data_IF_316241851282
#
_entry.id   IF_316241851282
#
_cell.length_a   1.000
_cell.length_b   1.000
_cell.length_c   1.000
_cell.angle_alpha   90.00
_cell.angle_beta   90.00
_cell.angle_gamma   90.00
#
_symmetry.space_group_name_H-M   'P 1'
#
loop_
_entity.id
_entity.type
_entity.pdbx_description
1 polymer ?
#
# COMPACT_ATOMS: atom_id res chain seq x y z
N UNK A 1 21.58 -86.33 -44.38
CA UNK A 1 22.48 -85.14 -44.23
C UNK A 1 22.29 -83.83 -45.19
N UNK A 2 21.20 -82.94 -44.71
CA UNK A 2 21.10 -81.81 -46.00
C UNK A 2 19.72 -80.93 -45.63
N UNK A 3 19.62 -80.19 -44.39
CA UNK A 3 18.57 -79.35 -43.82
C UNK A 3 18.66 -78.93 -42.53
N UNK A 4 19.89 -78.04 -42.31
CA UNK A 4 20.25 -77.45 -41.29
C UNK A 4 21.57 -75.99 -41.37
N UNK A 5 20.55 -74.99 -42.64
CA UNK A 5 21.66 -73.75 -42.93
C UNK A 5 20.46 -73.31 -43.76
N UNK A 6 19.37 -73.07 -43.28
CA UNK A 6 18.72 -71.46 -43.82
C UNK A 6 17.94 -70.60 -42.89
N UNK A 7 17.60 -70.72 -42.01
CA UNK A 7 17.43 -70.34 -40.26
C UNK A 7 18.04 -69.00 -39.75
N UNK A 8 19.25 -69.03 -40.13
CA UNK A 8 20.14 -68.13 -38.90
C UNK A 8 20.09 -66.73 -40.04
N UNK A 9 20.00 -66.36 -41.49
CA UNK A 9 20.46 -65.23 -41.86
C UNK A 9 19.23 -64.18 -42.22
N UNK A 10 18.00 -65.04 -42.23
CA UNK A 10 16.41 -63.94 -41.71
C UNK A 10 16.47 -63.19 -40.92
N UNK A 11 17.23 -63.58 -39.76
CA UNK A 11 16.77 -63.10 -37.97
C UNK A 11 17.29 -61.89 -37.83
N UNK A 12 18.74 -62.05 -38.40
CA UNK A 12 20.03 -61.10 -38.57
C UNK A 12 19.64 -60.03 -39.09
N UNK A 13 19.20 -59.86 -40.67
CA UNK A 13 18.86 -58.96 -41.51
C UNK A 13 17.63 -57.93 -40.64
N UNK A 14 16.54 -58.91 -39.88
CA UNK A 14 15.34 -57.93 -39.48
C UNK A 14 15.49 -57.01 -38.29
N UNK A 15 16.63 -57.90 -37.69
CA UNK A 15 17.65 -57.39 -36.47
C UNK A 15 18.31 -55.92 -37.21
N UNK A 16 19.15 -55.96 -37.87
CA UNK A 16 19.43 -55.17 -38.15
C UNK A 16 18.88 -53.61 -39.01
N UNK A 17 17.58 -54.46 -39.42
CA UNK A 17 16.58 -52.94 -39.87
C UNK A 17 15.50 -52.33 -39.07
N UNK A 18 15.62 -52.89 -37.88
CA UNK A 18 14.90 -52.65 -36.82
C UNK A 18 15.78 -51.24 -35.69
N UNK A 19 17.06 -51.82 -35.87
CA UNK A 19 18.04 -51.03 -34.80
C UNK A 19 18.55 -49.49 -35.89
N UNK A 20 18.27 -50.19 -37.75
CA UNK A 20 18.47 -48.68 -37.91
C UNK A 20 16.94 -47.82 -37.74
N UNK A 21 16.14 -48.61 -37.76
CA UNK A 21 14.66 -47.73 -38.24
C UNK A 21 14.65 -47.24 -36.42
N UNK A 22 14.95 -47.58 -35.33
CA UNK A 22 14.97 -47.22 -33.72
C UNK A 22 16.04 -46.11 -33.98
N UNK A 23 17.28 -46.06 -34.08
CA UNK A 23 18.35 -44.98 -34.62
C UNK A 23 17.62 -43.47 -35.23
N UNK A 24 17.00 -44.08 -36.76
CA UNK A 24 16.28 -42.68 -37.27
C UNK A 24 15.26 -42.12 -36.74
N UNK A 25 14.41 -42.67 -35.63
CA UNK A 25 13.66 -42.17 -35.08
C UNK A 25 13.59 -41.38 -33.77
N UNK A 26 14.83 -42.15 -32.87
CA UNK A 26 15.12 -41.21 -31.91
C UNK A 26 16.31 -39.83 -32.59
N UNK A 27 16.89 -40.13 -33.91
CA UNK A 27 17.40 -38.52 -34.44
C UNK A 27 16.35 -37.79 -34.41
N UNK A 28 14.92 -38.70 -35.54
CA UNK A 28 14.04 -37.11 -35.30
C UNK A 28 13.59 -36.56 -34.56
N UNK A 29 13.46 -37.19 -33.19
CA UNK A 29 12.78 -36.64 -32.11
C UNK A 29 13.98 -36.27 -31.49
N UNK A 30 15.34 -36.34 -31.10
CA UNK A 30 16.24 -35.33 -31.10
C UNK A 30 16.17 -33.70 -31.72
N UNK A 31 16.39 -33.65 -33.40
CA UNK A 31 15.75 -32.97 -34.28
C UNK A 31 14.42 -32.07 -33.55
N UNK A 32 13.46 -32.80 -33.48
CA UNK A 32 11.94 -32.22 -33.26
C UNK A 32 12.56 -31.49 -31.43
N UNK A 33 12.90 -32.03 -30.80
CA UNK A 33 13.38 -31.17 -29.14
C UNK A 33 14.47 -30.42 -29.59
N UNK A 34 15.05 -30.16 -30.01
CA UNK A 34 15.97 -28.81 -30.81
C UNK A 34 15.05 -28.09 -31.01
N UNK A 35 14.87 -28.34 -32.16
CA UNK A 35 13.59 -27.48 -32.67
C UNK A 35 12.34 -26.39 -31.80
N UNK A 36 12.19 -27.64 -31.04
CA UNK A 36 11.13 -26.72 -29.78
C UNK A 36 11.33 -26.52 -29.05
N UNK A 37 12.79 -26.55 -28.24
CA UNK A 37 13.66 -25.63 -27.70
C UNK A 37 14.26 -24.23 -28.04
N UNK A 38 14.51 -24.21 -29.21
CA UNK A 38 15.33 -22.56 -30.03
C UNK A 38 13.91 -22.41 -29.94
N UNK A 39 12.41 -22.80 -30.58
CA UNK A 39 11.21 -21.69 -30.58
C UNK A 39 10.86 -21.27 -29.43
N UNK A 40 10.78 -22.34 -27.97
CA UNK A 40 10.47 -21.55 -27.03
C UNK A 40 11.62 -21.02 -26.30
N UNK A 41 12.74 -20.71 -26.64
CA UNK A 41 13.29 -19.35 -26.26
C UNK A 41 13.22 -18.46 -26.80
N UNK A 42 12.93 -18.37 -28.26
CA UNK A 42 12.66 -17.25 -29.01
C UNK A 42 11.14 -16.77 -29.00
N UNK A 43 10.53 -17.87 -28.32
CA UNK A 43 9.14 -17.01 -27.41
C UNK A 43 9.44 -16.47 -25.91
N UNK A 44 10.25 -17.19 -25.56
CA UNK A 44 10.50 -16.72 -23.96
C UNK A 44 11.10 -15.13 -24.06
N UNK A 45 12.32 -15.29 -25.18
CA UNK A 45 12.90 -13.31 -25.40
C UNK A 45 11.49 -12.55 -25.65
N UNK A 46 10.88 -12.98 -27.02
CA UNK A 46 9.62 -12.34 -27.55
C UNK A 46 8.65 -11.71 -26.36
N UNK A 47 8.29 -12.57 -25.18
CA UNK A 47 7.65 -12.58 -24.13
C UNK A 47 8.26 -11.55 -23.49
N UNK A 48 9.29 -11.62 -22.99
CA UNK A 48 10.29 -10.80 -22.12
C UNK A 48 9.92 -9.00 -22.66
N UNK A 49 10.16 -9.29 -23.79
CA UNK A 49 10.36 -8.26 -24.70
C UNK A 49 9.02 -7.06 -24.40
N UNK A 50 7.98 -8.33 -24.81
CA UNK A 50 6.15 -7.24 -24.69
C UNK A 50 6.38 -7.19 -23.01
N UNK A 51 6.57 -7.82 -22.28
CA UNK A 51 6.33 -7.37 -20.59
C UNK A 51 7.37 -6.11 -20.49
N UNK A 52 8.32 -5.85 -20.65
CA UNK A 52 9.19 -4.50 -20.85
C UNK A 52 8.80 -3.48 -22.03
N UNK A 53 7.73 -3.97 -22.76
CA UNK A 53 7.55 -2.54 -23.34
C UNK A 53 6.06 -2.00 -23.24
N UNK A 54 5.19 -2.86 -22.34
CA UNK A 54 4.17 -2.79 -21.65
C UNK A 54 4.10 -2.18 -20.34
N UNK A 55 5.09 -2.57 -19.71
CA UNK A 55 6.00 -1.74 -18.49
C UNK A 55 6.69 0.26 -18.70
N UNK A 56 6.92 0.18 -19.88
CA UNK A 56 7.05 1.31 -20.00
C UNK A 56 6.16 2.09 -21.04
N UNK A 57 5.26 1.58 -21.09
CA UNK A 57 3.97 2.18 -21.70
C UNK A 57 2.87 2.63 -19.86
N UNK A 58 2.89 1.72 -19.50
CA UNK A 58 2.04 2.05 -17.69
C UNK A 58 3.17 2.87 -16.95
N UNK A 59 4.06 2.77 -17.07
CA UNK A 59 4.56 4.48 -16.72
C UNK A 59 4.84 5.74 -17.21
N UNK A 60 4.66 5.42 -19.17
CA UNK A 60 4.35 6.73 -19.47
C UNK A 60 2.61 7.00 -19.25
N UNK A 61 2.05 6.34 -19.50
CA UNK A 61 0.64 6.87 -19.08
C UNK A 61 0.78 7.07 -17.58
N UNK A 62 0.97 6.59 -16.66
CA UNK A 62 1.11 6.97 -15.27
C UNK A 62 1.42 8.42 -15.05
N UNK A 63 2.73 8.70 -16.04
CA UNK A 63 3.48 10.09 -16.03
C UNK A 63 2.61 11.11 -16.31
N UNK A 64 1.60 10.83 -17.83
CA UNK A 64 0.92 11.87 -18.56
C UNK A 64 -0.51 12.27 -17.36
N UNK A 65 -1.13 11.06 -16.88
CA UNK A 65 -2.08 11.32 -15.90
C UNK A 65 -1.95 11.31 -14.23
N UNK A 66 -0.17 11.61 -14.03
CA UNK A 66 -0.01 11.89 -12.70
C UNK A 66 -0.84 12.83 -11.73
N UNK A 67 -1.14 13.88 -12.20
CA UNK A 67 -2.40 14.95 -11.75
C UNK A 67 -3.57 14.72 -11.28
N UNK A 68 -3.95 14.08 -12.23
CA UNK A 68 -5.70 13.34 -12.36
C UNK A 68 -5.38 12.43 -10.95
N UNK A 69 -4.43 11.22 -11.21
CA UNK A 69 -4.16 10.22 -10.11
C UNK A 69 -3.77 10.58 -8.77
N UNK A 70 -3.10 11.81 -8.58
CA UNK A 70 -2.69 12.30 -7.26
C UNK A 70 -3.92 13.12 -7.26
N UNK A 71 -4.82 13.72 -7.58
CA UNK A 71 -5.73 14.13 -7.03
C UNK A 71 -6.93 13.57 -6.38
N UNK A 72 -7.39 12.15 -7.16
CA UNK A 72 -8.06 10.81 -6.76
C UNK A 72 -7.66 10.28 -5.74
N UNK A 73 -6.20 10.25 -5.40
CA UNK A 73 -5.81 9.63 -4.10
C UNK A 73 -5.87 10.82 -2.93
N UNK A 74 -5.67 11.98 -2.75
CA UNK A 74 -5.42 13.26 -1.84
C UNK A 74 -7.08 12.88 -1.58
N UNK A 75 -8.05 12.77 -2.91
CA UNK A 75 -9.40 13.10 -2.05
C UNK A 75 -9.88 11.64 -1.71
N UNK A 76 -9.51 10.46 -1.81
CA UNK A 76 -9.81 9.46 -1.31
C UNK A 76 -9.43 9.27 0.02
N UNK A 77 -7.95 9.92 -0.04
CA UNK A 77 -7.28 9.53 1.41
C UNK A 77 -8.34 10.49 1.82
N UNK A 78 -8.91 11.82 2.20
CA UNK A 78 -9.24 12.72 2.60
C UNK A 78 -11.22 12.15 3.26
N UNK A 79 -11.56 11.53 2.01
CA UNK A 79 -12.78 10.60 2.65
C UNK A 79 -12.73 9.54 3.80
N UNK A 80 -11.79 8.79 3.55
CA UNK A 80 -11.22 7.58 4.39
C UNK A 80 -10.93 8.43 5.72
N UNK A 81 -10.10 9.38 5.75
CA UNK A 81 -10.49 10.13 7.38
C UNK A 81 -11.47 10.69 8.02
N UNK A 82 -12.54 11.09 6.74
CA UNK A 82 -13.67 11.45 7.58
C UNK A 82 -14.50 10.48 8.22
N UNK A 83 -14.25 9.58 7.43
CA UNK A 83 -14.85 8.45 7.92
C UNK A 83 -14.43 7.62 9.36
N UNK A 84 -12.99 7.99 9.38
CA UNK A 84 -12.67 7.29 10.79
C UNK A 84 -12.89 8.08 11.65
N UNK A 85 -13.21 9.79 11.44
CA UNK A 85 -13.55 10.24 12.50
C UNK A 85 -14.79 10.33 12.86
N UNK A 86 -15.66 10.22 11.85
CA UNK A 86 -17.04 9.72 12.47
C UNK A 86 -16.81 8.32 13.14
N UNK A 87 -16.17 7.49 13.03
CA UNK A 87 -16.48 6.48 13.46
C UNK A 87 -15.69 6.32 14.83
N UNK A 88 -14.96 7.13 15.12
CA UNK A 88 -14.26 7.38 16.58
C UNK A 88 -15.16 8.57 17.21
N UNK A 89 -15.84 9.36 16.77
CA UNK A 89 -17.14 10.45 17.24
C UNK A 89 -18.23 8.92 18.14
N UNK A 90 -18.94 7.87 17.04
CA UNK A 90 -19.46 6.89 17.37
C UNK A 90 -19.44 6.22 18.49
N UNK A 91 -17.64 5.79 18.71
CA UNK A 91 -17.17 5.35 19.57
C UNK A 91 -17.24 6.16 20.98
N UNK A 92 -16.74 7.17 20.57
CA UNK A 92 -16.38 7.67 21.97
C UNK A 92 -17.92 8.11 22.51
N UNK A 93 -19.29 8.07 21.91
CA UNK A 93 -20.54 8.11 22.16
C UNK A 93 -21.11 6.99 22.73
N UNK A 94 -21.08 6.12 22.13
CA UNK A 94 -21.40 4.64 22.60
C UNK A 94 -20.33 4.54 24.28
N UNK A 95 -19.32 4.55 23.63
CA UNK A 95 -18.04 4.38 25.30
C UNK A 95 -19.13 5.08 26.48
N UNK A 96 -19.40 6.59 26.65
CA UNK A 96 -19.99 7.43 27.44
C UNK A 96 -21.32 6.64 27.50
N UNK A 97 -22.19 5.95 26.74
CA UNK A 97 -23.26 5.53 26.81
C UNK A 97 -23.11 4.21 27.93
N UNK A 98 -22.47 3.63 27.83
CA UNK A 98 -21.96 2.52 27.95
C UNK A 98 -21.52 2.32 29.73
N UNK A 99 -20.98 3.54 29.70
CA UNK A 99 -20.31 3.79 31.44
C UNK A 99 -21.47 4.01 32.05
N UNK A 100 -22.51 5.36 31.58
CA UNK A 100 -23.44 5.79 32.08
C UNK A 100 -24.60 4.68 32.56
N UNK A 101 -24.60 3.66 31.74
CA UNK A 101 -25.57 2.34 31.52
C UNK A 101 -24.94 1.69 33.19
N UNK A 102 -23.88 1.34 33.30
CA UNK A 102 -23.38 0.57 34.42
C UNK A 102 -23.23 1.23 35.45
N UNK A 103 -22.54 2.77 35.09
CA UNK A 103 -22.85 3.30 36.36
C UNK A 103 -24.20 3.24 37.63
N UNK A 104 -25.46 3.49 36.82
CA UNK A 104 -26.57 3.96 36.77
C UNK A 104 -27.16 2.37 37.33
N UNK A 105 -26.99 1.12 36.59
CA UNK A 105 -27.41 -0.18 37.33
C UNK A 105 -26.56 -0.30 38.86
N UNK A 106 -25.15 -0.25 38.71
CA UNK A 106 -24.31 -0.22 40.43
C UNK A 106 -24.93 0.00 41.04
N UNK A 107 -25.62 1.95 40.98
CA UNK A 107 -26.57 2.71 41.95
C UNK A 107 -27.59 2.53 42.50
N UNK A 108 -28.47 2.21 41.36
CA UNK A 108 -29.67 1.62 41.36
C UNK A 108 -29.58 0.62 42.36
N UNK A 109 -29.21 -0.67 41.68
CA UNK A 109 -29.00 -2.50 42.57
C UNK A 109 -28.50 -1.77 44.49
N UNK A 110 -27.52 -1.48 44.51
CA UNK A 110 -26.57 -0.43 45.65
C UNK A 110 -27.97 0.28 46.58
N UNK A 111 -28.90 1.19 46.40
CA UNK A 111 -29.76 1.65 46.72
C UNK A 111 -31.03 0.88 47.03
N UNK A 112 -31.54 -0.36 46.24
CA UNK A 112 -32.11 -1.26 47.07
C UNK A 112 -31.67 -2.11 47.97
N UNK A 113 -31.09 -2.76 47.77
CA UNK A 113 -29.87 -3.29 48.44
C UNK A 113 -29.95 -2.41 50.05
N UNK A 114 -29.69 -1.51 50.05
CA UNK A 114 -29.35 -0.23 51.09
C UNK A 114 -30.48 -0.71 51.74
N UNK A 115 -31.88 -0.17 50.84
CA UNK A 115 -33.26 0.20 51.59
C UNK A 115 -33.80 -0.93 52.52
N UNK A 116 -33.66 -2.30 51.51
CA UNK A 116 -33.95 -3.90 52.11
C UNK A 116 -33.07 -3.97 53.42
N UNK A 117 -31.70 -3.73 53.81
CA UNK A 117 -31.50 -3.95 54.80
C UNK A 117 -31.80 -2.75 55.75
N UNK A 118 -32.20 -1.57 55.92
CA UNK A 118 -32.72 -0.45 56.60
C UNK A 118 -33.93 -0.91 57.26
N UNK A 119 -34.89 -1.74 56.25
CA UNK A 119 -36.65 -1.97 56.44
C UNK A 119 -36.20 -3.50 57.17
N UNK A 120 -35.07 -4.58 56.91
CA UNK A 120 -35.69 -5.76 58.13
C UNK A 120 -34.30 -5.31 59.16
N UNK A 121 -33.66 -4.52 59.22
CA UNK A 121 -33.17 -3.63 60.78
C UNK A 121 -34.35 -2.73 61.40
N UNK A 122 -35.11 -2.37 60.91
CA UNK A 122 -36.33 -1.83 61.46
C UNK A 122 -37.16 -2.92 62.46
N UNK A 123 -37.63 -3.53 60.90
CA UNK A 123 -38.56 -4.85 61.61
C UNK A 123 -38.35 -5.32 62.60
N UNK A 124 -36.13 -6.05 62.94
CA UNK A 124 -36.06 -6.69 64.06
C UNK A 124 -36.01 -6.07 65.28
N UNK A 125 -35.85 -4.62 65.22
CA UNK A 125 -35.39 -3.54 66.66
C UNK A 125 -37.27 -3.45 66.80
N UNK A 126 -38.07 -3.24 66.10
CA UNK A 126 -39.77 -3.31 66.67
C UNK A 126 -40.21 -4.27 67.14
N UNK A 127 -39.61 -5.59 66.66
CA UNK A 127 -40.06 -7.11 67.25
C UNK A 127 -39.44 -7.23 68.90
N UNK A 128 -37.97 -6.93 68.33
CA UNK A 128 -37.08 -7.07 69.56
C UNK A 128 -37.95 -5.79 70.90
N UNK A 129 -38.31 -5.07 70.71
CA UNK A 129 -38.62 -3.86 71.54
C UNK A 129 -40.72 -4.12 71.62
N UNK A 130 -40.81 -5.06 71.28
CA UNK A 130 -41.94 -5.21 71.62
C UNK A 130 -43.25 -4.53 71.18
N UNK A 131 -43.06 -3.42 70.13
CA UNK A 131 -43.42 -2.77 69.90
C UNK A 131 -44.71 -2.97 68.50
N UNK A 132 -46.13 -3.31 68.53
CA UNK A 132 -46.96 -4.44 67.87
C UNK A 132 -47.59 -3.10 66.75
N UNK A 133 -47.56 -1.84 66.92
CA UNK A 133 -47.56 -1.04 65.90
C UNK A 133 -46.50 -1.03 65.12
N UNK A 134 -45.19 -0.65 65.22
CA UNK A 134 -44.28 -0.69 64.64
C UNK A 134 -43.91 -1.89 63.65
N UNK A 135 -44.21 -2.91 64.23
CA UNK A 135 -43.87 -4.00 64.35
C UNK A 135 -44.62 -4.26 62.68
N UNK A 136 -46.28 -3.82 62.55
CA UNK A 136 -46.95 -3.79 61.71
C UNK A 136 -46.06 -2.69 60.36
N UNK A 137 -45.75 -1.95 60.96
CA UNK A 137 -45.59 -0.95 60.01
C UNK A 137 -44.22 -1.45 59.35
N UNK A 138 -43.04 -1.86 59.97
CA UNK A 138 -41.71 -1.98 59.63
C UNK A 138 -41.83 -3.38 58.53
N UNK A 139 -42.91 -4.56 59.10
CA UNK A 139 -43.57 -5.33 58.16
C UNK A 139 -43.37 -5.04 56.29
N UNK A 140 -44.46 -3.85 56.56
CA UNK A 140 -44.89 -3.57 55.18
C UNK A 140 -43.56 -2.49 54.53
N UNK A 141 -43.06 -2.01 55.30
CA UNK A 141 -42.09 -1.76 54.73
C UNK A 141 -40.87 -2.38 54.32
N UNK A 142 -40.59 -3.29 54.77
CA UNK A 142 -39.55 -4.92 54.59
C UNK A 142 -40.35 -4.85 53.34
N UNK A 143 -41.55 -5.49 53.97
CA UNK A 143 -42.15 -6.37 52.37
C UNK A 143 -41.79 -5.40 51.00
N UNK A 144 -42.33 -3.95 50.93
CA UNK A 144 -41.79 -3.23 49.89
C UNK A 144 -40.65 -3.12 49.49
N UNK A 145 -39.49 -3.01 50.37
CA UNK A 145 -38.34 -3.05 50.01
C UNK A 145 -37.43 -4.04 49.32
N UNK A 146 -38.41 -5.58 49.81
CA UNK A 146 -38.03 -6.77 49.14
C UNK A 146 -38.62 -6.76 47.32
N UNK A 147 -39.84 -6.20 47.44
CA UNK A 147 -40.12 -6.15 46.36
C UNK A 147 -39.25 -5.26 45.11
N UNK A 148 -39.21 -3.86 45.66
CA UNK A 148 -38.38 -3.11 44.98
C UNK A 148 -36.72 -3.37 44.51
N UNK A 149 -36.35 -4.58 45.47
CA UNK A 149 -34.97 -5.22 45.32
C UNK A 149 -34.68 -6.10 44.56
N UNK A 150 -36.37 -6.93 44.03
CA UNK A 150 -36.54 -7.87 43.05
C UNK A 150 -36.66 -6.96 41.76
N UNK A 151 -37.49 -5.94 41.60
CA UNK A 151 -37.85 -5.46 40.83
C UNK A 151 -36.30 -4.60 39.99
N UNK A 152 -35.48 -4.41 41.01
CA UNK A 152 -33.85 -3.45 40.80
C UNK A 152 -33.27 -4.68 40.11
N UNK A 153 -33.55 -6.02 40.73
CA UNK A 153 -32.47 -7.03 39.89
C UNK A 153 -32.73 -7.21 38.79
N UNK A 154 -34.09 -7.33 38.60
CA UNK A 154 -34.84 -7.85 37.11
C UNK A 154 -34.21 -6.62 36.09
N UNK A 155 -34.22 -5.66 36.65
CA UNK A 155 -34.03 -4.11 35.62
C UNK A 155 -32.40 -4.34 35.55
N UNK A 156 -31.19 -4.54 36.21
CA UNK A 156 -29.94 -4.99 36.49
C UNK A 156 -30.09 -6.40 35.72
N UNK A 157 -30.50 -7.14 35.50
CA UNK A 157 -30.52 -8.37 34.35
C UNK A 157 -30.94 -8.01 32.94
N UNK A 158 -31.93 -6.65 32.58
CA UNK A 158 -32.25 -6.48 31.34
C UNK A 158 -30.94 -5.41 31.02
N UNK A 159 -30.84 -4.17 32.35
CA UNK A 159 -28.99 -3.83 31.15
C UNK A 159 -27.92 -4.12 31.15
N UNK A 160 -28.61 -5.53 31.97
CA UNK A 160 -26.40 -6.50 31.80
C UNK A 160 -26.60 -6.98 29.72
N UNK A 161 -27.90 -7.39 29.08
CA UNK A 161 -28.33 -7.54 28.27
C UNK A 161 -27.62 -6.41 27.25
N UNK A 162 -28.03 -5.47 27.78
CA UNK A 162 -28.04 -3.62 27.01
C UNK A 162 -26.47 -3.39 26.84
N UNK A 163 -25.96 -3.82 28.06
CA UNK A 163 -24.58 -3.35 28.22
C UNK A 163 -23.35 -4.79 27.21
N UNK A 164 -24.07 -5.80 27.38
CA UNK A 164 -23.53 -6.86 26.42
C UNK A 164 -23.95 -6.53 24.75
N UNK A 165 -25.01 -5.79 24.37
CA UNK A 165 -25.25 -5.38 23.19
C UNK A 165 -23.79 -3.96 22.37
N UNK A 166 -23.71 -3.80 23.59
CA UNK A 166 -23.23 -2.25 23.62
C UNK A 166 -21.66 -2.45 23.63
N UNK A 167 -21.12 -3.59 24.01
CA UNK A 167 -19.93 -3.51 24.02
C UNK A 167 -19.46 -4.88 22.44
N UNK A 168 -20.52 -5.49 22.09
CA UNK A 168 -20.11 -6.27 21.36
C UNK A 168 -20.40 -4.92 19.65
N UNK A 169 -21.16 -4.15 19.55
CA UNK A 169 -21.05 -2.98 19.02
C UNK A 169 -19.78 -1.86 19.08
N UNK A 170 -19.21 -1.83 19.99
CA UNK A 170 -18.10 -1.28 20.13
C UNK A 170 -16.92 -2.19 19.85
N UNK A 171 -16.62 -3.36 19.83
CA UNK A 171 -15.70 -3.74 18.84
C UNK A 171 -16.10 -4.00 17.42
N UNK A 172 -17.03 -3.82 16.73
CA UNK A 172 -17.62 -3.42 15.66
C UNK A 172 -17.11 -2.23 14.89
N UNK A 173 -17.54 -1.61 15.77
CA UNK A 173 -16.67 0.11 15.39
C UNK A 173 -15.11 0.21 15.96
N UNK A 174 -14.69 -0.38 16.31
CA UNK A 174 -13.17 -0.80 16.65
C UNK A 174 -12.62 -1.03 14.85
N UNK A 175 -13.19 -2.27 14.62
CA UNK A 175 -12.75 -3.01 13.54
C UNK A 175 -13.38 -2.25 12.16
N UNK A 176 -13.68 -1.10 12.06
CA UNK A 176 -14.21 -0.41 11.29
C UNK A 176 -13.14 0.74 11.13
N UNK A 177 -12.64 1.12 12.33
CA UNK A 177 -11.50 2.23 12.48
C UNK A 177 -10.42 1.13 12.06
N UNK A 178 -10.01 0.43 12.22
CA UNK A 178 -8.95 -0.37 11.44
C UNK A 178 -8.94 -0.51 10.46
N UNK A 179 -9.98 -0.87 9.69
CA UNK A 179 -10.15 -1.14 8.25
C UNK A 179 -10.24 0.24 7.38
N UNK A 180 -10.53 1.42 7.91
CA UNK A 180 -10.58 2.66 7.75
C UNK A 180 -9.14 2.91 7.41
N UNK A 181 -8.67 3.14 8.56
CA UNK A 181 -6.65 3.52 8.66
C UNK A 181 -5.93 2.47 7.59
N UNK A 182 -6.60 1.27 8.00
CA UNK A 182 -5.86 0.42 6.92
C UNK A 182 -5.80 0.49 5.01
N UNK A 183 -7.00 1.07 5.05
CA UNK A 183 -7.77 2.01 3.39
C UNK A 183 -6.44 3.31 3.45
N UNK A 184 -6.40 3.86 4.21
CA UNK A 184 -5.81 4.90 4.19
C UNK A 184 -4.73 4.89 3.81
N UNK A 185 -3.63 4.46 4.61
CA UNK A 185 -2.48 3.84 4.67
C UNK A 185 -2.00 3.26 3.43
N UNK A 186 -3.03 2.09 2.81
CA UNK A 186 -3.31 1.83 1.67
C UNK A 186 -2.92 3.22 0.28
N UNK A 187 -3.83 3.72 0.11
CA UNK A 187 -4.06 4.83 -0.98
C UNK A 187 -2.58 5.86 -0.52
N UNK A 188 -2.30 6.07 0.51
CA UNK A 188 -1.24 7.09 0.92
C UNK A 188 0.16 6.29 0.63
N UNK A 189 0.70 5.06 0.16
CA UNK A 189 1.47 4.42 -0.55
C UNK A 189 1.56 4.53 -1.89
N UNK A 190 0.19 4.52 -2.54
CA UNK A 190 0.21 4.13 -4.00
C UNK A 190 0.21 5.79 -4.43
N UNK A 191 -0.04 6.77 -3.63
CA UNK A 191 0.60 8.28 -4.01
C UNK A 191 1.47 8.62 -3.62
N UNK A 192 2.32 7.69 -2.88
CA UNK A 192 3.85 8.28 -2.86
C UNK A 192 4.77 7.28 -3.84
N UNK A 193 4.16 6.33 -4.37
CA UNK A 193 5.00 5.47 -5.08
C UNK A 193 4.68 5.92 -6.36
N UNK A 194 3.38 6.69 -6.93
CA UNK A 194 3.18 7.68 -8.38
C UNK A 194 3.99 9.10 -7.82
N UNK A 195 4.23 9.53 -6.50
CA UNK A 195 5.38 10.82 -6.30
C UNK A 195 6.25 10.66 -6.55
N UNK A 196 7.25 9.20 -6.29
CA UNK A 196 8.55 8.77 -6.64
C UNK A 196 8.63 8.59 -7.82
N UNK A 197 7.55 8.12 -9.07
CA UNK A 197 7.88 8.07 -10.51
C UNK A 197 8.08 9.57 -11.10
N UNK A 198 6.80 10.33 -10.68
CA UNK A 198 7.49 11.48 -11.23
C UNK A 198 8.34 12.02 -10.45
N UNK A 199 8.79 12.52 -9.92
CA UNK A 199 10.10 12.33 -9.02
C UNK A 199 11.63 12.09 -9.87
N UNK A 200 11.31 10.75 -9.73
CA UNK A 200 12.62 10.21 -10.59
C UNK A 200 12.76 10.84 -12.32
N UNK A 201 11.48 10.71 -12.72
CA UNK A 201 11.49 11.63 -14.05
C UNK A 201 12.13 13.10 -14.17
N UNK A 202 11.21 13.74 -13.15
CA UNK A 202 12.20 15.41 -13.16
C UNK A 202 13.86 15.06 -12.58
N UNK A 203 14.03 14.37 -12.10
CA UNK A 203 15.54 14.27 -11.62
C UNK A 203 16.60 13.80 -12.78
N UNK A 204 15.50 12.73 -13.48
CA UNK A 204 16.55 12.35 -15.34
C UNK A 204 16.86 13.65 -15.84
N UNK A 205 15.59 14.40 -15.29
CA UNK A 205 15.01 15.69 -16.78
C UNK A 205 16.22 16.97 -16.07
N UNK A 206 16.28 16.68 -15.22
CA UNK A 206 17.22 17.95 -14.48
C UNK A 206 18.60 17.02 -14.56
N UNK A 207 19.12 15.77 -14.58
CA UNK A 207 20.37 15.73 -15.06
C UNK A 207 20.57 16.11 -16.64
N UNK A 208 20.01 15.50 -17.38
CA UNK A 208 19.84 15.51 -18.96
C UNK A 208 20.26 17.05 -19.01
N UNK A 209 20.29 18.09 -18.04
CA UNK A 209 20.04 19.90 -18.65
C UNK A 209 21.16 19.94 -18.06
N UNK A 210 21.75 19.45 -16.95
CA UNK A 210 23.36 19.40 -15.85
C UNK A 210 24.08 19.24 -17.44
N UNK A 211 24.03 17.71 -17.76
CA UNK A 211 24.70 17.19 -18.91
C UNK A 211 24.89 18.23 -20.48
N UNK A 212 23.73 18.81 -20.62
CA UNK A 212 23.51 19.72 -21.79
C UNK A 212 24.92 20.77 -21.19
N UNK A 213 24.40 21.29 -20.18
CA UNK A 213 25.62 22.31 -19.61
C UNK A 213 26.91 21.86 -19.64
N UNK A 214 27.36 20.60 -19.29
CA UNK A 214 28.42 20.52 -18.81
C UNK A 214 29.08 19.88 -20.34
N UNK A 215 28.26 19.38 -21.47
CA UNK A 215 28.51 18.80 -22.58
C UNK A 215 29.27 20.42 -23.01
N UNK A 216 28.43 21.60 -22.95
CA UNK A 216 28.84 22.75 -23.42
C UNK A 216 30.49 23.25 -22.79
N UNK A 217 30.52 23.41 -21.51
CA UNK A 217 31.71 23.74 -20.93
C UNK A 217 32.58 22.15 -21.31
N UNK A 218 32.93 21.24 -21.63
CA UNK A 218 33.21 20.72 -21.86
C UNK A 218 34.19 21.10 -23.31
N UNK A 219 33.19 21.51 -24.07
CA UNK A 219 33.45 21.86 -25.32
C UNK A 219 34.43 22.86 -25.47
N UNK A 220 34.19 24.08 -24.04
CA UNK A 220 34.76 25.01 -24.26
C UNK A 220 36.24 24.92 -23.66
N UNK A 221 36.38 24.37 -22.77
CA UNK A 221 37.74 23.11 -22.28
C UNK A 221 38.41 23.19 -23.38
N UNK A 222 38.11 22.14 -24.41
CA UNK A 222 38.68 21.62 -25.62
C UNK A 222 39.52 22.59 -26.26
N UNK A 223 38.69 23.65 -26.29
CA UNK A 223 38.75 24.88 -27.74
C UNK A 223 40.13 25.73 -26.94
N UNK A 224 39.83 26.00 -25.49
CA UNK A 224 40.34 26.61 -24.55
C UNK A 224 41.85 26.25 -24.55
N UNK A 225 42.13 24.97 -24.94
CA UNK A 225 43.04 24.19 -24.35
C UNK A 225 43.35 23.98 -23.12
N UNK A 226 42.55 23.90 -22.32
CA UNK A 226 42.28 23.75 -20.83
C UNK A 226 41.93 22.43 -20.48
N UNK A 227 42.84 21.83 -19.15
CA UNK A 227 42.39 20.57 -18.59
C UNK A 227 40.77 20.71 -17.93
N UNK A 228 40.15 19.55 -18.06
CA UNK A 228 38.73 19.34 -17.97
C UNK A 228 39.03 18.34 -16.52
N UNK A 229 39.51 18.14 -15.39
CA UNK A 229 39.57 17.37 -14.09
C UNK A 229 38.51 17.54 -13.22
N UNK A 230 37.82 18.33 -13.35
CA UNK A 230 37.09 18.43 -12.32
C UNK A 230 35.79 17.58 -12.87
N UNK A 231 35.39 18.18 -14.70
CA UNK A 231 34.32 17.15 -14.92
C UNK A 231 34.45 15.87 -15.03
N UNK A 232 35.92 15.00 -15.08
CA UNK A 232 36.04 13.95 -15.25
C UNK A 232 35.65 13.03 -14.09
N UNK A 233 35.43 13.75 -12.93
CA UNK A 233 34.76 13.14 -11.64
C UNK A 233 33.39 13.33 -11.61
N UNK A 234 32.50 13.44 -12.80
CA UNK A 234 30.95 13.83 -12.56
C UNK A 234 30.51 12.44 -12.56
N UNK A 235 29.66 11.86 -11.50
CA UNK A 235 29.03 11.03 -12.01
C UNK A 235 27.46 10.87 -11.12
N UNK A 236 26.29 11.09 -12.00
CA UNK A 236 24.75 11.90 -11.67
C UNK A 236 23.87 10.33 -11.88
N UNK A 237 23.68 9.50 -10.87
CA UNK A 237 23.19 8.37 -10.74
C UNK A 237 21.70 8.76 -11.98
N UNK A 238 21.42 7.42 -12.67
CA UNK A 238 20.03 7.68 -13.14
C UNK A 238 19.15 6.92 -12.63
N UNK A 239 18.02 7.27 -12.26
CA UNK A 239 16.87 7.20 -11.86
C UNK A 239 15.59 6.42 -12.33
N UNK A 240 14.45 5.61 -11.91
CA UNK A 240 13.92 4.51 -12.38
C UNK A 240 13.77 3.76 -13.39
N UNK A 241 13.87 3.81 -14.88
CA UNK A 241 13.47 2.65 -16.06
C UNK A 241 15.15 1.96 -15.95
N UNK A 242 15.95 2.98 -15.98
CA UNK A 242 17.41 2.98 -16.29
C UNK A 242 18.43 2.72 -15.22
N UNK A 243 18.88 1.67 -14.36
CA UNK A 243 19.82 1.79 -13.52
C UNK A 243 21.01 2.13 -14.18
N UNK A 244 22.13 2.45 -13.69
CA UNK A 244 23.37 3.54 -14.48
C UNK A 244 23.12 5.06 -13.82
N UNK A 245 25.05 5.48 -13.85
CA UNK A 245 25.44 6.68 -14.19
C UNK A 245 25.73 6.95 -14.74
N UNK A 246 25.00 8.36 -15.14
CA UNK A 246 25.36 9.62 -16.29
C UNK A 246 27.02 10.09 -16.10
N UNK A 247 28.06 9.79 -16.73
CA UNK A 247 29.71 9.84 -16.11
C UNK A 247 29.98 10.97 -17.57
N UNK A 248 31.45 11.52 -17.25
CA UNK A 248 32.21 12.51 -18.06
C UNK A 248 31.70 11.69 -19.72
N UNK A 249 31.74 10.20 -19.74
CA UNK A 249 31.69 10.47 -21.57
C UNK A 249 30.75 10.89 -21.87
N UNK A 250 29.27 10.73 -21.22
CA UNK A 250 28.13 11.29 -22.00
C UNK A 250 28.57 13.02 -22.34
N UNK A 251 29.11 13.76 -21.24
CA UNK A 251 30.08 14.67 -21.30
C UNK A 251 30.45 15.11 -22.50
N UNK A 252 31.77 14.18 -22.87
CA UNK A 252 32.46 14.01 -24.27
C UNK A 252 31.73 13.71 -25.42
N UNK A 253 30.90 13.05 -25.19
CA UNK A 253 29.85 12.89 -26.50
C UNK A 253 29.18 14.31 -26.58
N UNK A 254 28.81 14.76 -25.59
CA UNK A 254 28.00 16.31 -25.88
C UNK A 254 28.45 17.16 -26.49
N UNK A 255 29.60 16.81 -26.02
CA UNK A 255 30.99 18.09 -26.50
C UNK A 255 31.57 18.12 -27.61
N UNK A 256 31.34 16.85 -28.47
CA UNK A 256 31.59 16.72 -29.56
C UNK A 256 30.25 17.53 -30.83
N UNK A 257 29.60 18.06 -30.42
CA UNK A 257 28.09 18.40 -30.73
C UNK A 257 28.29 19.81 -31.20
N UNK A 258 29.02 20.72 -29.96
CA UNK A 258 29.39 22.19 -30.45
C UNK A 258 30.43 22.59 -30.54
N UNK A 259 30.10 23.75 -31.55
CA UNK A 259 31.09 24.55 -32.43
C UNK A 259 31.48 25.56 -31.23
N UNK A 260 32.55 26.01 -32.35
CA UNK A 260 32.91 27.43 -31.42
C UNK A 260 31.95 28.60 -31.41
N UNK A 261 31.40 28.34 -32.65
CA UNK A 261 30.45 29.45 -33.08
C UNK A 261 29.06 29.34 -32.18
N UNK A 262 28.30 27.63 -31.89
CA UNK A 262 27.50 27.89 -30.65
C UNK A 262 27.36 27.55 -29.59
N UNK A 263 28.90 27.50 -28.76
CA UNK A 263 29.24 28.21 -27.63
C UNK A 263 29.18 30.09 -27.41
N UNK A 264 29.34 31.00 -28.36
CA UNK A 264 29.61 32.18 -28.43
C UNK A 264 28.10 32.90 -28.71
N UNK A 265 26.92 31.88 -28.77
CA UNK A 265 25.51 32.23 -28.63
C UNK A 265 25.41 32.13 -27.18
N UNK A 266 25.42 32.97 -25.91
CA UNK A 266 25.10 32.94 -25.48
C UNK A 266 23.74 33.00 -24.43
N UNK A 267 22.65 33.62 -25.37
CA UNK A 267 21.66 33.59 -25.32
C UNK A 267 21.06 32.43 -25.01
N UNK A 268 21.08 31.29 -25.69
CA UNK A 268 20.41 30.18 -25.43
C UNK A 268 20.54 29.76 -24.40
N UNK A 269 21.64 30.09 -23.32
CA UNK A 269 21.73 29.42 -21.82
C UNK A 269 20.67 30.57 -20.49
N UNK A 270 19.70 30.07 -21.14
CA UNK A 270 18.69 31.03 -20.14
C UNK A 270 18.66 29.81 -18.80
N UNK A 271 18.40 29.98 -17.58
CA UNK A 271 18.44 29.38 -17.00
C UNK A 271 16.98 29.26 -16.70
N UNK A 272 16.41 28.16 -15.80
CA UNK A 272 15.14 28.54 -15.84
C UNK A 272 14.28 29.86 -15.07
N UNK A 273 14.87 30.06 -14.52
CA UNK A 273 15.06 31.42 -13.21
C UNK A 273 15.07 32.66 -13.98
N UNK A 274 16.01 33.20 -15.14
CA UNK A 274 15.73 34.08 -16.24
C UNK A 274 14.74 33.97 -16.93
N UNK A 275 14.13 33.15 -17.56
CA UNK A 275 13.06 32.55 -18.19
C UNK A 275 12.00 33.54 -17.18
N UNK A 276 11.73 33.16 -16.24
CA UNK A 276 10.60 33.53 -15.27
C UNK A 276 10.66 35.23 -15.14
N UNK A 277 12.07 35.70 -14.55
CA UNK A 277 12.03 37.08 -14.37
C UNK A 277 11.94 37.92 -15.83
N UNK A 278 12.22 37.54 -17.18
CA UNK A 278 11.96 38.38 -17.85
C UNK A 278 10.52 38.23 -18.52
N UNK A 279 9.64 37.27 -18.02
CA UNK A 279 8.30 37.15 -18.00
C UNK A 279 7.17 37.95 -17.37
N UNK A 280 8.34 38.15 -16.00
CA UNK A 280 7.77 39.30 -14.73
C UNK A 280 7.94 40.50 -15.35
N UNK A 281 9.10 41.19 -16.04
CA UNK A 281 9.44 42.34 -16.56
C UNK A 281 8.64 42.88 -17.84
N UNK A 282 8.20 41.98 -18.44
CA UNK A 282 7.15 42.07 -19.84
C UNK A 282 5.84 42.06 -19.09
N UNK A 283 5.37 41.17 -18.15
CA UNK A 283 3.90 41.55 -17.55
C UNK A 283 3.92 43.22 -16.58
N UNK A 284 5.05 43.65 -16.46
CA UNK A 284 4.98 44.74 -15.77
C UNK A 284 5.19 46.42 -16.62
N UNK A 285 5.17 46.01 -18.06
CA UNK A 285 5.59 47.28 -18.78
C UNK A 285 4.14 47.75 -19.79
N UNK A 286 3.04 46.60 -19.89
CA UNK A 286 2.01 46.97 -20.03
C UNK A 286 0.76 47.04 -19.18
#
# INVERSE_FOLDING_TARGET
MRAFFVFGFSNSQDMSASIIREQSVDAQEHELRDKYNELKTRFDARKHEADLLDRKINRRETLINSQSLMAGYIEAMNTWKADEQELNEKRQSLSIRLEQIQQQAVEDMAKAQQAETDAATAYAQAVAWGDTEGEKTANADAQKAAKNLATAAEHDRRQGLIISALKQELLTVDQYIVEAQEKHRGIERDALWLSQTVLEEKWNEAAKALFDVGGRLWANYNLLGLDQVSLLKLAVPQEGEKVGNWTWHELSDRARRYSAQDLLQLNDISTPQQAALVSQLEERTD
#
